data_IF_287425949401
#
_entry.id   IF_287425949401
#
_cell.length_a   1.000
_cell.length_b   1.000
_cell.length_c   1.000
_cell.angle_alpha   90.00
_cell.angle_beta   90.00
_cell.angle_gamma   90.00
#
_symmetry.space_group_name_H-M   'P 1'
#
loop_
_entity.id
_entity.type
_entity.pdbx_description
1 polymer ?
#
# COMPACT_ATOMS: atom_id res chain seq x y z
N UNK A 1 -21.86 69.44 5.37
CA UNK A 1 -21.31 68.66 6.01
C UNK A 1 -20.83 67.40 5.93
N UNK A 2 -20.05 67.02 4.79
CA UNK A 2 -19.76 65.54 5.07
C UNK A 2 -18.47 65.10 5.77
N UNK A 3 -18.33 64.16 6.52
CA UNK A 3 -17.83 63.70 8.02
C UNK A 3 -16.95 62.81 6.73
N UNK A 4 -16.09 62.82 6.42
CA UNK A 4 -15.38 61.29 5.99
C UNK A 4 -14.64 60.90 7.37
N UNK A 5 -14.99 59.41 7.03
CA UNK A 5 -14.33 59.11 8.18
C UNK A 5 -13.79 57.98 7.51
N UNK A 6 -12.06 58.35 7.75
CA UNK A 6 -10.91 57.38 7.37
C UNK A 6 -10.66 56.58 8.33
N UNK A 7 -11.00 55.54 8.28
CA UNK A 7 -10.26 54.12 9.24
C UNK A 7 -9.14 53.77 8.48
N UNK A 8 -8.46 54.46 9.49
CA UNK A 8 -6.79 53.18 9.33
C UNK A 8 -5.99 52.24 9.37
N UNK A 9 -6.72 51.32 7.98
CA UNK A 9 -5.77 49.99 8.43
C UNK A 9 -4.66 50.25 8.81
N UNK A 10 -3.78 49.80 9.75
CA UNK A 10 -2.48 50.17 9.82
C UNK A 10 -2.28 48.48 9.44
N UNK A 11 -1.47 48.17 8.36
CA UNK A 11 -0.65 47.63 8.05
C UNK A 11 0.63 47.38 8.35
N UNK A 12 0.54 46.27 9.33
CA UNK A 12 1.16 45.52 10.41
C UNK A 12 1.96 44.55 9.45
N UNK A 13 2.71 44.83 8.60
CA UNK A 13 4.00 44.06 8.56
C UNK A 13 4.60 43.44 9.83
N UNK A 14 4.15 42.14 9.47
CA UNK A 14 4.54 41.30 10.43
C UNK A 14 6.10 41.04 10.55
N UNK A 15 7.02 41.91 10.88
CA UNK A 15 8.42 41.85 11.69
C UNK A 15 8.18 40.91 12.02
N UNK A 16 8.97 39.93 11.52
CA UNK A 16 9.71 38.34 12.92
C UNK A 16 10.40 38.97 13.35
N UNK A 17 10.48 38.66 15.31
CA UNK A 17 11.15 38.85 16.07
C UNK A 17 12.36 38.71 15.46
N UNK A 18 13.28 39.16 16.19
CA UNK A 18 15.07 38.54 16.19
C UNK A 18 14.94 37.36 17.05
N UNK A 19 15.57 36.31 16.12
CA UNK A 19 15.96 34.76 16.90
C UNK A 19 15.71 34.97 18.44
N UNK A 20 15.80 33.47 19.18
CA UNK A 20 16.02 33.73 20.45
C UNK A 20 16.39 32.15 20.65
N UNK A 21 16.74 31.18 19.47
CA UNK A 21 16.98 30.00 19.63
C UNK A 21 18.36 29.62 18.68
N UNK A 22 19.09 28.88 19.08
CA UNK A 22 19.79 28.23 17.62
C UNK A 22 19.67 26.66 17.35
N UNK A 23 19.97 25.84 16.74
CA UNK A 23 19.75 24.68 16.43
C UNK A 23 21.35 24.34 15.72
N UNK A 24 21.78 22.99 16.68
CA UNK A 24 23.69 23.21 16.29
C UNK A 24 23.09 21.65 16.02
N UNK A 25 24.15 21.41 14.62
CA UNK A 25 24.12 20.50 13.99
C UNK A 25 25.38 19.31 14.09
N UNK A 26 26.04 18.33 14.05
CA UNK A 26 26.98 17.53 13.83
C UNK A 26 28.15 17.85 13.14
N UNK A 27 28.12 19.05 12.48
CA UNK A 27 28.92 19.74 11.54
C UNK A 27 29.27 20.82 11.91
N UNK A 28 28.77 21.50 13.24
CA UNK A 28 28.86 22.73 13.29
C UNK A 28 28.03 23.77 13.24
N UNK A 29 27.31 23.35 12.15
CA UNK A 29 26.15 24.40 11.46
C UNK A 29 25.37 25.11 12.57
N UNK A 30 25.01 26.03 12.76
CA UNK A 30 24.42 27.23 13.32
C UNK A 30 23.23 27.38 12.55
N UNK A 31 21.95 27.01 12.93
CA UNK A 31 20.73 27.13 12.16
C UNK A 31 20.16 28.67 13.40
N UNK A 32 19.92 29.84 12.91
CA UNK A 32 18.85 30.79 14.08
C UNK A 32 17.59 30.26 13.75
N UNK A 33 16.93 30.13 14.75
CA UNK A 33 15.09 29.93 14.85
C UNK A 33 14.38 30.92 15.82
N UNK A 34 13.46 30.64 15.94
CA UNK A 34 12.43 31.34 16.63
C UNK A 34 11.54 29.99 17.43
N UNK A 35 11.77 30.25 19.29
CA UNK A 35 10.73 28.93 20.03
C UNK A 35 9.58 29.12 20.10
N UNK A 36 8.64 30.51 19.91
CA UNK A 36 7.28 30.65 19.20
C UNK A 36 6.92 29.66 18.17
N UNK A 37 7.74 29.41 16.93
CA UNK A 37 7.14 28.77 15.45
C UNK A 37 7.51 27.41 16.03
N UNK A 38 9.12 26.96 16.44
CA UNK A 38 9.26 25.62 17.01
C UNK A 38 8.56 24.68 18.27
N UNK A 39 7.94 25.91 18.85
CA UNK A 39 6.90 25.24 20.05
C UNK A 39 5.47 24.85 19.30
N UNK A 40 5.30 25.87 18.95
CA UNK A 40 3.82 25.51 18.43
C UNK A 40 3.42 24.76 16.90
N UNK A 41 4.50 24.40 16.76
CA UNK A 41 4.56 23.12 15.69
C UNK A 41 4.90 21.85 16.30
N UNK A 42 5.57 22.09 17.26
CA UNK A 42 6.30 20.34 17.89
C UNK A 42 6.46 20.44 19.23
N UNK A 43 5.33 19.45 19.90
CA UNK A 43 5.62 19.34 21.45
C UNK A 43 6.63 18.99 22.15
N UNK A 44 7.58 18.25 21.09
CA UNK A 44 8.29 18.34 21.39
C UNK A 44 10.13 19.21 21.65
N UNK A 45 9.74 20.07 21.01
CA UNK A 45 10.49 21.25 20.92
C UNK A 45 10.09 22.11 22.02
N UNK A 46 8.04 22.05 22.59
CA UNK A 46 7.94 23.26 23.28
C UNK A 46 8.65 22.71 24.73
N UNK A 47 8.40 21.26 24.81
CA UNK A 47 8.68 20.33 26.24
C UNK A 47 10.36 21.07 26.16
N UNK A 48 11.19 20.85 25.34
CA UNK A 48 12.41 21.26 25.26
C UNK A 48 13.05 22.57 25.96
N UNK A 49 11.89 23.77 25.47
CA UNK A 49 12.02 24.87 25.78
C UNK A 49 11.47 25.54 26.67
N UNK A 50 10.36 24.92 27.56
CA UNK A 50 9.63 25.11 28.85
C UNK A 50 10.93 25.06 29.95
N UNK A 51 12.01 23.97 29.68
CA UNK A 51 12.97 23.26 30.54
C UNK A 51 13.72 24.74 30.66
N UNK A 52 14.24 25.01 31.91
CA UNK A 52 14.82 26.05 32.68
C UNK A 52 16.30 25.83 32.25
N UNK A 53 16.83 27.33 31.93
CA UNK A 53 18.17 27.36 31.06
C UNK A 53 18.63 27.23 32.51
N UNK A 54 20.38 26.23 31.89
CA UNK A 54 21.38 26.51 32.91
C UNK A 54 21.86 27.56 33.46
N UNK A 55 21.98 28.04 33.11
CA UNK A 55 22.18 29.97 32.77
C UNK A 55 21.55 30.68 32.22
N UNK A 56 20.95 31.68 33.03
CA UNK A 56 20.03 32.89 32.62
C UNK A 56 20.75 33.64 31.29
N UNK A 57 21.83 34.14 31.37
CA UNK A 57 22.54 34.90 30.25
C UNK A 57 23.07 33.73 28.64
N UNK A 58 22.97 32.74 28.76
CA UNK A 58 23.60 31.70 27.70
C UNK A 58 22.61 31.44 26.67
N UNK A 59 23.08 31.53 25.46
CA UNK A 59 22.33 31.65 23.98
C UNK A 59 21.42 30.07 23.99
N UNK A 60 20.27 30.34 23.59
CA UNK A 60 19.12 29.24 24.05
C UNK A 60 19.58 28.28 22.48
N UNK A 61 20.02 26.80 22.86
CA UNK A 61 20.63 25.95 21.91
C UNK A 61 19.72 24.56 22.24
N UNK A 62 19.86 24.12 20.44
CA UNK A 62 19.21 22.93 20.80
C UNK A 62 19.51 21.90 19.89
N UNK A 63 20.37 21.02 19.93
CA UNK A 63 21.19 19.90 19.11
C UNK A 63 20.58 18.85 18.69
N UNK A 64 20.77 18.79 17.22
CA UNK A 64 20.16 17.90 16.08
C UNK A 64 21.12 17.00 15.34
N UNK A 65 21.61 15.89 16.22
CA UNK A 65 22.48 14.80 15.49
C UNK A 65 22.16 13.91 14.44
N UNK A 66 22.75 13.35 14.32
CA UNK A 66 23.21 11.79 13.53
C UNK A 66 22.19 11.87 12.11
N UNK A 67 21.86 13.70 11.92
CA UNK A 67 21.30 13.91 10.54
C UNK A 67 22.34 14.94 9.74
N UNK A 68 22.15 14.79 8.17
CA UNK A 68 23.26 15.92 7.42
C UNK A 68 22.45 17.25 7.88
N UNK A 69 22.81 18.53 7.93
CA UNK A 69 22.98 19.81 8.41
C UNK A 69 21.78 20.37 7.29
N UNK A 70 21.84 19.98 6.13
CA UNK A 70 21.25 20.39 5.11
C UNK A 70 19.96 19.74 5.43
N UNK A 71 19.82 18.37 5.65
CA UNK A 71 18.63 18.25 5.99
C UNK A 71 17.28 18.76 7.10
N UNK A 72 18.62 19.04 8.33
CA UNK A 72 17.88 19.58 9.39
C UNK A 72 17.60 20.55 9.14
N UNK A 73 18.05 22.13 8.24
CA UNK A 73 17.61 23.04 7.29
C UNK A 73 16.22 22.60 6.45
N UNK A 74 16.27 21.94 5.90
CA UNK A 74 14.76 21.49 5.57
C UNK A 74 14.16 21.44 6.14
N UNK A 75 14.44 19.98 7.52
CA UNK A 75 13.04 20.12 8.65
C UNK A 75 12.76 21.60 8.80
N UNK A 76 13.68 22.58 9.35
CA UNK A 76 13.10 23.87 9.80
C UNK A 76 12.50 24.53 9.66
N UNK A 77 13.24 24.54 7.91
CA UNK A 77 11.94 25.50 6.97
C UNK A 77 10.99 24.65 6.64
N UNK A 78 10.25 23.61 7.05
CA UNK A 78 9.42 22.98 6.91
C UNK A 78 8.07 23.49 8.11
N UNK A 79 8.74 23.46 9.49
CA UNK A 79 7.99 24.38 10.37
C UNK A 79 7.46 25.58 10.15
N UNK A 80 8.55 26.39 9.80
CA UNK A 80 8.13 27.81 8.71
C UNK A 80 6.70 28.01 7.99
N UNK A 81 7.20 26.92 7.25
CA UNK A 81 6.22 26.93 5.47
C UNK A 81 4.79 26.03 5.43
N UNK A 82 5.57 24.38 6.37
CA UNK A 82 4.79 23.78 5.92
C UNK A 82 4.98 23.14 4.43
N UNK A 83 6.03 23.40 3.50
CA UNK A 83 6.41 23.34 2.26
C UNK A 83 8.03 22.05 2.02
N UNK A 84 7.58 21.50 1.22
CA UNK A 84 8.68 20.34 1.31
C UNK A 84 8.70 20.14 -0.03
N UNK A 85 9.56 20.05 -0.89
CA UNK A 85 9.62 20.42 -2.26
C UNK A 85 10.19 18.90 -2.78
N UNK A 86 9.84 18.44 -4.38
CA UNK A 86 9.95 17.17 -4.15
C UNK A 86 11.45 16.52 -4.31
N UNK A 87 12.37 17.23 -4.80
CA UNK A 87 13.72 17.16 -4.37
C UNK A 87 14.41 17.04 -3.08
N UNK A 88 14.14 17.97 -2.18
CA UNK A 88 14.21 17.89 -0.91
C UNK A 88 14.00 16.41 -0.32
N UNK A 89 12.09 15.97 -0.98
CA UNK A 89 12.08 14.61 -0.77
C UNK A 89 13.21 13.34 -1.03
N UNK A 90 13.52 13.74 -1.82
CA UNK A 90 14.56 13.35 -3.00
C UNK A 90 15.60 13.01 -2.41
N UNK A 91 16.36 13.97 -1.90
CA UNK A 91 17.88 13.94 -1.06
C UNK A 91 17.45 13.50 0.43
N UNK A 92 16.33 14.13 0.88
CA UNK A 92 16.37 13.83 2.59
C UNK A 92 15.24 13.29 3.11
N UNK A 93 14.48 12.47 2.10
CA UNK A 93 12.87 12.22 2.54
C UNK A 93 13.29 11.10 4.19
N UNK A 94 14.04 10.29 4.18
CA UNK A 94 14.66 9.41 5.37
C UNK A 94 14.75 10.04 6.40
N UNK A 95 15.70 11.58 6.62
CA UNK A 95 16.17 12.16 7.68
C UNK A 95 15.08 12.90 7.73
N UNK A 96 14.11 13.62 7.32
CA UNK A 96 12.78 14.23 7.12
C UNK A 96 12.35 13.18 7.90
N UNK A 97 11.45 11.63 7.47
CA UNK A 97 10.62 11.20 8.26
C UNK A 97 11.30 10.63 9.38
N UNK A 98 12.95 10.74 10.00
CA UNK A 98 13.29 10.42 10.84
C UNK A 98 13.00 11.50 12.04
N UNK A 99 13.18 12.84 11.34
CA UNK A 99 13.14 13.66 12.46
C UNK A 99 11.40 14.27 12.53
N UNK A 100 10.70 14.33 11.42
CA UNK A 100 9.38 13.97 12.10
C UNK A 100 8.56 13.33 13.12
N UNK A 101 9.62 12.43 13.22
CA UNK A 101 9.21 11.15 13.87
C UNK A 101 9.36 11.53 15.25
N UNK A 102 10.84 11.71 15.64
CA UNK A 102 11.56 12.20 17.05
C UNK A 102 11.00 13.81 17.30
N UNK A 103 10.52 14.57 16.47
CA UNK A 103 10.51 15.78 17.15
C UNK A 103 8.63 15.66 17.03
N UNK A 104 7.69 14.70 16.72
CA UNK A 104 6.70 14.44 16.74
C UNK A 104 5.55 15.40 15.33
N UNK A 105 6.24 15.33 14.30
CA UNK A 105 5.58 16.76 13.32
C UNK A 105 4.67 15.45 12.77
N UNK A 106 3.50 15.17 12.80
CA UNK A 106 2.78 14.19 11.87
C UNK A 106 2.43 14.52 10.53
N UNK A 107 2.40 15.87 10.05
CA UNK A 107 1.82 16.25 9.01
C UNK A 107 3.11 15.89 7.99
N UNK A 108 4.67 16.41 8.42
CA UNK A 108 5.40 16.12 7.72
C UNK A 108 5.89 14.49 7.70
N UNK A 109 5.50 13.78 9.06
CA UNK A 109 5.49 12.43 8.69
C UNK A 109 4.93 11.84 7.99
N UNK A 110 3.32 12.10 7.14
CA UNK A 110 2.84 11.56 6.53
C UNK A 110 3.11 12.13 5.30
N UNK A 111 3.69 13.02 4.78
CA UNK A 111 4.52 13.47 3.79
C UNK A 111 5.48 12.87 3.37
N UNK A 112 6.55 13.04 4.08
CA UNK A 112 7.56 11.70 4.12
C UNK A 112 6.95 10.26 3.54
N UNK A 113 5.69 9.71 4.43
CA UNK A 113 5.83 8.32 4.12
C UNK A 113 4.89 8.36 2.52
N UNK A 114 4.54 9.20 1.78
CA UNK A 114 3.55 9.39 0.45
C UNK A 114 5.23 9.40 -0.14
N UNK A 115 5.76 10.55 -0.18
CA UNK A 115 7.35 10.95 -1.20
C UNK A 115 8.05 9.15 -0.82
N UNK A 116 8.37 8.75 0.21
CA UNK A 116 9.12 7.49 0.19
C UNK A 116 8.80 6.54 -0.66
N UNK A 117 6.84 6.24 -0.38
CA UNK A 117 6.38 5.04 -1.11
C UNK A 117 6.74 4.97 -2.56
N UNK A 118 6.53 6.89 -3.24
CA UNK A 118 6.67 6.57 -4.89
C UNK A 118 8.12 6.62 -4.96
N UNK A 119 9.30 6.54 -4.11
CA UNK A 119 10.63 6.17 -4.30
C UNK A 119 11.38 4.69 -4.01
N UNK A 120 10.39 3.98 -3.53
CA UNK A 120 10.82 2.38 -3.52
C UNK A 120 11.09 2.29 -3.97
N UNK A 121 12.42 1.53 -3.93
CA UNK A 121 13.17 0.40 -4.97
C UNK A 121 13.67 -0.76 -4.53
N UNK A 122 13.75 -1.90 -5.14
CA UNK A 122 14.68 -3.08 -4.84
C UNK A 122 15.96 -2.57 -4.19
N UNK A 123 16.59 -1.72 -4.37
CA UNK A 123 17.66 -1.12 -3.76
C UNK A 123 17.51 -1.03 -2.44
N UNK A 124 16.38 -0.02 -2.13
CA UNK A 124 16.33 0.88 -0.84
C UNK A 124 15.35 0.19 -0.29
N UNK A 125 14.54 -0.90 -0.82
CA UNK A 125 13.48 -1.30 0.50
C UNK A 125 13.61 -1.40 1.48
N UNK A 126 14.93 -2.17 2.14
CA UNK A 126 15.36 -3.13 3.05
C UNK A 126 15.63 -1.84 4.14
N UNK A 127 16.35 -1.06 3.93
CA UNK A 127 16.84 0.32 4.19
C UNK A 127 15.60 1.09 5.37
N UNK A 128 14.36 1.26 3.96
CA UNK A 128 13.19 2.18 3.88
C UNK A 128 12.37 1.44 5.13
N UNK A 129 12.12 -0.54 4.95
CA UNK A 129 11.59 -0.88 5.68
C UNK A 129 12.32 -0.80 7.36
N UNK A 130 13.32 -0.70 7.41
CA UNK A 130 13.97 -0.81 9.02
C UNK A 130 13.70 0.63 9.44
N UNK A 131 13.50 1.90 8.74
CA UNK A 131 13.71 3.04 9.05
C UNK A 131 11.65 3.16 9.12
N UNK A 132 11.42 2.49 8.91
CA UNK A 132 10.00 2.62 8.64
C UNK A 132 9.38 1.32 10.17
N UNK A 133 10.06 0.89 10.63
CA UNK A 133 10.19 0.27 12.18
C UNK A 133 10.20 0.89 12.60
N UNK A 134 11.76 2.03 12.76
CA UNK A 134 11.90 2.62 13.71
C UNK A 134 11.49 3.81 14.26
N UNK A 135 10.41 4.42 13.02
CA UNK A 135 9.50 5.34 13.00
C UNK A 135 8.10 4.96 13.26
N UNK A 136 7.60 4.09 13.50
CA UNK A 136 6.29 3.29 13.66
C UNK A 136 5.18 4.10 12.38
N UNK A 137 6.01 3.53 11.38
CA UNK A 137 5.24 4.31 10.19
C UNK A 137 4.62 2.83 9.45
N UNK A 138 3.41 2.15 9.88
CA UNK A 138 3.26 0.98 9.82
C UNK A 138 2.21 1.08 8.32
N UNK A 139 1.97 1.95 7.64
CA UNK A 139 1.65 1.86 6.22
C UNK A 139 2.68 2.18 5.53
N UNK A 140 3.99 2.89 5.43
CA UNK A 140 5.32 2.55 5.09
C UNK A 140 5.64 1.37 4.76
N UNK A 141 5.68 0.51 6.14
CA UNK A 141 6.16 -0.53 6.34
C UNK A 141 5.34 -1.83 5.00
N UNK A 142 4.02 -1.61 5.65
CA UNK A 142 3.27 -2.62 4.51
C UNK A 142 3.43 -2.53 3.28
N UNK A 143 4.07 -1.30 2.34
CA UNK A 143 4.22 -1.19 0.95
C UNK A 143 5.56 -1.57 1.00
N UNK A 144 6.53 -1.60 1.74
CA UNK A 144 7.99 -2.07 1.70
C UNK A 144 7.50 -3.47 1.79
N UNK A 145 6.94 -4.52 2.98
CA UNK A 145 6.81 -5.67 2.88
C UNK A 145 6.00 -6.37 1.59
N UNK A 146 5.48 -5.41 1.07
CA UNK A 146 4.73 -5.91 -0.59
C UNK A 146 5.82 -5.98 -1.32
N UNK A 147 6.54 -4.60 -2.23
CA UNK A 147 7.21 -4.55 -2.95
C UNK A 147 8.68 -5.79 -2.86
N UNK A 148 8.83 -5.84 -1.49
CA UNK A 148 9.69 -7.10 -1.14
C UNK A 148 9.43 -8.70 -1.41
N UNK A 149 7.81 -8.89 -0.95
CA UNK A 149 7.61 -10.14 -1.49
C UNK A 149 7.69 -10.20 -2.96
N UNK A 150 7.17 -9.42 -3.82
CA UNK A 150 7.01 -9.00 -5.40
C UNK A 150 8.07 -9.61 -6.02
N UNK A 151 9.38 -8.73 -5.37
CA UNK A 151 10.14 -9.15 -6.31
C UNK A 151 11.64 -9.59 -5.51
N UNK A 152 11.07 -10.36 -4.52
CA UNK A 152 11.88 -10.69 -3.77
C UNK A 152 14.01 -11.69 -4.05
N UNK A 153 12.97 -12.59 -5.26
CA UNK A 153 14.59 -12.44 -5.44
C UNK A 153 15.20 -11.55 -6.08
N UNK A 154 15.08 -10.24 -6.33
CA UNK A 154 16.09 -9.06 -7.00
C UNK A 154 16.72 -8.60 -5.65
N UNK A 155 15.43 -8.40 -4.22
CA UNK A 155 15.88 -8.18 -3.37
C UNK A 155 17.15 -8.62 -2.43
N UNK A 156 17.05 -10.25 -2.27
CA UNK A 156 17.86 -11.38 -1.82
C UNK A 156 19.19 -10.76 -2.20
N UNK A 157 19.33 -10.21 -3.36
CA UNK A 157 20.64 -10.01 -4.34
C UNK A 157 20.90 -8.64 -3.74
N UNK A 158 20.48 -8.10 -2.71
CA UNK A 158 21.00 -6.63 -2.80
C UNK A 158 21.83 -6.30 -1.54
N UNK A 159 22.71 -5.38 -1.43
CA UNK A 159 23.26 -5.04 -0.28
C UNK A 159 22.34 -4.69 1.13
N UNK A 160 21.79 -3.93 0.41
CA UNK A 160 20.42 -4.20 1.87
C UNK A 160 19.99 -5.35 3.04
N UNK A 161 20.07 -6.30 1.36
CA UNK A 161 19.35 -7.80 2.38
C UNK A 161 20.62 -8.32 2.70
N UNK A 162 21.56 -8.44 2.22
CA UNK A 162 22.79 -9.40 3.19
C UNK A 162 23.20 -8.35 4.32
N UNK A 163 23.11 -7.24 4.54
CA UNK A 163 23.44 -6.29 5.76
C UNK A 163 22.23 -6.96 6.54
N UNK A 164 20.70 -6.87 6.11
CA UNK A 164 19.83 -7.29 7.26
C UNK A 164 19.99 -8.64 7.97
N UNK A 165 20.53 -9.99 6.88
CA UNK A 165 20.62 -11.29 7.33
C UNK A 165 21.45 -11.65 8.47
N UNK A 166 22.75 -10.30 8.50
CA UNK A 166 23.54 -10.39 9.52
C UNK A 166 23.45 -9.74 10.74
N UNK A 167 22.57 -8.29 11.00
CA UNK A 167 22.58 -7.84 12.01
C UNK A 167 20.77 -7.99 12.62
N UNK A 168 20.07 -8.05 11.80
CA UNK A 168 18.90 -8.59 12.11
C UNK A 168 18.38 -9.57 11.84
N UNK A 169 18.02 -11.39 12.22
CA UNK A 169 17.70 -12.04 11.71
C UNK A 169 16.12 -12.16 12.08
N UNK A 170 15.93 -11.08 13.32
CA UNK A 170 14.12 -10.80 13.15
C UNK A 170 13.74 -10.70 12.94
N UNK A 171 14.15 -9.51 11.78
CA UNK A 171 12.95 -8.81 10.89
C UNK A 171 13.19 -9.45 9.61
N UNK A 172 14.35 -10.48 9.15
CA UNK A 172 14.52 -11.54 8.16
C UNK A 172 13.07 -12.37 8.14
N UNK A 173 12.77 -13.16 9.50
CA UNK A 173 11.97 -13.78 9.94
C UNK A 173 10.40 -13.25 9.81
N UNK A 174 10.57 -12.04 10.27
CA UNK A 174 9.39 -11.41 10.08
C UNK A 174 8.58 -11.22 8.54
N UNK A 175 9.68 -10.63 7.43
CA UNK A 175 9.75 -11.17 6.14
C UNK A 175 9.20 -12.17 5.46
N UNK A 176 10.45 -13.12 6.20
CA UNK A 176 9.61 -14.68 5.83
C UNK A 176 8.29 -14.88 5.67
N UNK A 177 7.72 -15.02 7.11
CA UNK A 177 6.61 -14.71 7.82
C UNK A 177 5.80 -14.36 6.81
N UNK A 178 6.05 -12.99 6.98
CA UNK A 178 4.72 -12.25 6.12
C UNK A 178 4.47 -12.57 4.50
N UNK A 179 5.80 -12.78 4.07
CA UNK A 179 5.54 -13.68 2.88
C UNK A 179 4.66 -14.98 2.40
N UNK A 180 5.09 -16.03 3.30
CA UNK A 180 4.31 -17.28 3.32
C UNK A 180 3.04 -16.73 3.67
N UNK A 181 2.54 -16.39 4.75
CA UNK A 181 1.04 -15.52 4.97
C UNK A 181 0.54 -15.32 3.92
N UNK A 182 1.42 -14.20 2.95
CA UNK A 182 0.76 -13.54 1.82
C UNK A 182 0.80 -14.74 0.63
N UNK A 183 1.37 -15.43 0.39
CA UNK A 183 1.54 -16.68 -0.60
C UNK A 183 0.14 -17.89 -0.06
N UNK A 184 -0.22 -18.20 1.20
CA UNK A 184 -1.31 -18.68 1.33
C UNK A 184 -2.11 -18.66 1.39
N UNK A 185 -1.92 -17.37 1.44
CA UNK A 185 -3.61 -16.19 0.65
C UNK A 185 -3.93 -16.43 -0.21
N UNK A 186 -3.23 -16.29 -1.70
CA UNK A 186 -3.03 -16.01 -2.29
C UNK A 186 -3.47 -17.28 -3.20
N UNK A 187 -2.71 -18.62 -2.61
CA UNK A 187 -3.38 -19.73 -3.22
C UNK A 187 -4.89 -20.12 -2.11
N UNK A 188 -5.13 -19.91 -1.30
CA UNK A 188 -6.20 -20.13 -1.09
C UNK A 188 -7.29 -19.58 -1.50
N UNK A 189 -7.39 -18.12 -2.36
CA UNK A 189 -8.15 -17.47 -2.95
C UNK A 189 -7.92 -17.96 -4.47
N UNK A 190 -7.00 -18.50 -4.93
CA UNK A 190 -6.98 -18.77 -6.14
C UNK A 190 -7.60 -20.44 -6.33
N UNK A 191 -7.98 -21.27 -5.23
CA UNK A 191 -8.37 -22.43 -5.15
C UNK A 191 -10.04 -22.01 -4.84
N UNK A 192 -10.08 -21.33 -4.28
CA UNK A 192 -11.94 -20.54 -3.98
C UNK A 192 -12.18 -20.13 -5.37
N UNK A 193 -11.30 -19.58 -6.36
CA UNK A 193 -12.02 -18.93 -7.43
C UNK A 193 -12.06 -20.10 -8.50
N UNK A 194 -11.02 -21.01 -8.17
CA UNK A 194 -11.10 -22.34 -8.94
C UNK A 194 -12.15 -23.38 -8.95
N UNK A 195 -12.92 -23.85 -7.70
CA UNK A 195 -13.89 -24.16 -7.15
C UNK A 195 -15.01 -23.34 -7.43
N UNK A 196 -15.29 -22.42 -7.54
CA UNK A 196 -16.53 -21.09 -7.90
C UNK A 196 -16.45 -21.50 -9.30
N UNK A 197 -15.76 -21.24 -9.81
CA UNK A 197 -15.79 -21.74 -11.46
C UNK A 197 -16.52 -22.52 -11.55
N UNK A 198 -16.11 -24.04 -11.12
CA UNK A 198 -16.40 -25.05 -11.69
C UNK A 198 -17.92 -25.32 -11.21
N UNK A 199 -18.20 -24.78 -9.85
CA UNK A 199 -19.68 -24.84 -9.46
C UNK A 199 -20.96 -24.17 -10.10
N UNK A 200 -20.18 -23.24 -10.94
CA UNK A 200 -20.81 -21.84 -11.98
C UNK A 200 -21.12 -23.12 -12.99
N UNK A 201 -19.84 -23.41 -13.81
CA UNK A 201 -20.50 -24.46 -14.82
C UNK A 201 -21.12 -25.67 -14.70
N UNK A 202 -20.93 -26.35 -13.17
CA UNK A 202 -22.30 -27.87 -13.13
C UNK A 202 -23.85 -27.07 -12.51
N UNK A 203 -24.00 -25.54 -12.39
CA UNK A 203 -25.14 -25.06 -12.37
C UNK A 203 -25.53 -24.85 -13.38
N UNK A 204 -24.73 -24.48 -14.18
CA UNK A 204 -25.40 -24.41 -15.75
C UNK A 204 -25.65 -25.25 -16.70
N UNK A 205 -24.78 -26.08 -16.24
CA UNK A 205 -24.78 -27.63 -17.09
C UNK A 205 -25.71 -28.40 -16.19
N UNK A 206 -26.82 -28.41 -14.93
CA UNK A 206 -27.67 -28.92 -14.50
C UNK A 206 -29.06 -28.34 -14.75
N UNK A 207 -29.09 -26.73 -15.00
CA UNK A 207 -30.40 -25.94 -15.73
C UNK A 207 -30.89 -26.52 -16.87
N UNK A 208 -29.10 -26.59 -18.14
CA UNK A 208 -29.54 -26.97 -19.42
C UNK A 208 -30.12 -28.60 -19.28
N UNK A 209 -29.96 -29.27 -18.40
CA UNK A 209 -30.10 -30.04 -18.26
C UNK A 209 -31.39 -30.59 -17.91
N UNK A 210 -32.00 -29.84 -16.79
CA UNK A 210 -33.11 -29.56 -16.59
C UNK A 210 -34.56 -29.25 -18.00
N UNK A 211 -33.78 -28.23 -18.41
CA UNK A 211 -34.49 -27.78 -19.64
C UNK A 211 -34.65 -28.70 -21.22
N UNK A 212 -33.98 -29.81 -21.48
CA UNK A 212 -33.34 -30.87 -22.24
C UNK A 212 -34.84 -31.60 -21.62
N UNK A 213 -34.66 -31.94 -20.22
CA UNK A 213 -35.39 -32.98 -19.69
C UNK A 213 -37.26 -32.81 -19.77
N UNK A 214 -37.15 -31.02 -19.28
CA UNK A 214 -38.58 -31.02 -18.85
C UNK A 214 -39.21 -30.66 -20.33
N UNK A 215 -38.62 -29.67 -20.68
CA UNK A 215 -39.04 -28.41 -22.23
C UNK A 215 -38.57 -29.37 -23.52
N UNK A 216 -37.58 -29.83 -23.40
CA UNK A 216 -36.90 -30.54 -24.71
C UNK A 216 -36.00 -29.14 -25.90
N UNK A 217 -34.96 -29.63 -25.93
CA UNK A 217 -34.07 -28.56 -26.89
C UNK A 217 -33.80 -29.15 -28.21
N UNK A 218 -33.81 -28.48 -28.86
CA UNK A 218 -33.36 -28.42 -30.73
C UNK A 218 -33.68 -30.25 -31.29
N UNK A 219 -32.77 -31.33 -30.81
CA UNK A 219 -32.72 -32.60 -30.77
C UNK A 219 -32.95 -33.63 -29.96
N UNK A 220 -32.64 -33.23 -28.70
CA UNK A 220 -33.25 -34.06 -27.25
C UNK A 220 -34.57 -33.31 -26.88
N UNK A 221 -35.68 -34.25 -26.26
CA UNK A 221 -36.43 -33.62 -25.34
C UNK A 221 -37.06 -34.74 -24.76
N UNK A 222 -37.84 -34.19 -23.86
CA UNK A 222 -39.04 -35.88 -23.06
C UNK A 222 -39.57 -36.60 -24.53
N UNK A 223 -40.16 -37.84 -23.63
CA UNK A 223 -40.56 -38.74 -24.25
C UNK A 223 -42.03 -38.62 -25.09
N UNK A 224 -42.54 -37.53 -24.22
CA UNK A 224 -43.82 -37.32 -24.86
C UNK A 224 -43.92 -36.42 -26.01
N UNK A 225 -42.81 -35.55 -25.82
CA UNK A 225 -43.42 -34.66 -26.95
C UNK A 225 -42.12 -34.35 -28.60
N UNK A 226 -43.12 -34.73 -29.58
CA UNK A 226 -42.62 -34.63 -31.06
C UNK A 226 -41.45 -33.28 -30.86
N UNK A 227 -39.95 -33.62 -30.68
CA UNK A 227 -39.01 -32.86 -31.57
C UNK A 227 -39.47 -32.37 -32.36
N UNK A 228 -39.94 -30.64 -32.74
CA UNK A 228 -40.06 -30.30 -33.67
C UNK A 228 -38.69 -29.58 -33.87
N UNK A 229 -38.43 -29.62 -35.55
CA UNK A 229 -37.10 -29.58 -36.36
C UNK A 229 -37.72 -27.74 -36.57
N UNK A 230 -38.00 -26.96 -36.00
CA UNK A 230 -38.06 -26.01 -36.56
C UNK A 230 -37.98 -25.00 -34.89
N UNK A 231 -37.73 -25.47 -34.06
CA UNK A 231 -37.31 -24.83 -32.32
C UNK A 231 -36.02 -23.89 -32.47
N UNK A 232 -36.21 -22.83 -32.38
CA UNK A 232 -35.53 -22.15 -32.15
C UNK A 232 -33.58 -22.20 -31.16
N UNK A 233 -32.82 -22.03 -31.24
CA UNK A 233 -31.98 -22.26 -30.59
C UNK A 233 -32.14 -22.18 -29.24
N UNK A 234 -31.93 -22.20 -27.81
CA UNK A 234 -32.45 -21.73 -26.67
C UNK A 234 -31.34 -20.64 -26.42
N UNK A 235 -31.26 -20.52 -25.10
CA UNK A 235 -30.56 -18.96 -24.63
C UNK A 235 -28.70 -20.01 -23.95
N UNK A 236 -28.84 -20.63 -23.86
CA UNK A 236 -27.70 -21.14 -23.10
C UNK A 236 -27.27 -22.27 -24.40
N UNK A 237 -27.53 -21.95 -25.48
CA UNK A 237 -27.20 -23.28 -26.85
C UNK A 237 -25.78 -23.59 -26.62
N UNK A 238 -24.86 -23.17 -26.30
CA UNK A 238 -23.45 -23.65 -26.36
C UNK A 238 -23.59 -25.07 -25.50
N UNK A 239 -23.79 -24.89 -24.34
CA UNK A 239 -24.15 -25.57 -23.22
C UNK A 239 -25.01 -26.89 -23.68
N UNK A 240 -26.26 -26.37 -23.85
CA UNK A 240 -27.01 -27.38 -24.23
C UNK A 240 -27.02 -28.50 -25.61
N UNK A 241 -25.74 -27.67 -26.42
CA UNK A 241 -25.34 -28.37 -27.48
C UNK A 241 -24.50 -29.76 -27.63
N UNK A 242 -23.83 -29.19 -26.37
CA UNK A 242 -22.81 -30.27 -25.70
C UNK A 242 -23.19 -31.45 -24.70
N UNK A 243 -24.60 -30.98 -24.28
CA UNK A 243 -25.14 -31.97 -23.66
C UNK A 243 -25.98 -33.29 -24.39
N UNK A 244 -26.67 -32.01 -25.33
CA UNK A 244 -27.32 -33.06 -26.12
C UNK A 244 -26.94 -33.71 -26.96
N UNK A 245 -25.29 -33.37 -27.93
CA UNK A 245 -24.24 -34.69 -28.01
C UNK A 245 -24.17 -36.22 -27.33
N UNK A 246 -23.80 -35.41 -26.38
CA UNK A 246 -23.60 -36.68 -25.28
C UNK A 246 -24.94 -37.43 -24.94
N UNK A 247 -26.13 -37.11 -24.87
CA UNK A 247 -27.02 -37.79 -24.74
C UNK A 247 -27.40 -38.41 -25.69
N UNK A 248 -27.32 -37.99 -27.23
CA UNK A 248 -27.32 -38.83 -28.12
C UNK A 248 -26.37 -39.38 -28.36
N UNK A 249 -24.95 -39.90 -28.22
CA UNK A 249 -24.12 -40.58 -27.89
C UNK A 249 -24.40 -41.90 -27.35
N UNK A 250 -24.80 -41.43 -25.76
CA UNK A 250 -24.92 -42.34 -25.22
C UNK A 250 -26.32 -43.28 -25.21
N UNK A 251 -27.23 -43.03 -25.74
CA UNK A 251 -28.38 -43.14 -25.91
C UNK A 251 -28.19 -44.48 -27.41
N UNK A 252 -27.08 -44.07 -28.27
CA UNK A 252 -26.89 -45.03 -29.67
C UNK A 252 -25.80 -45.78 -29.40
N UNK A 253 -24.82 -45.40 -27.88
CA UNK A 253 -23.94 -45.97 -27.85
C UNK A 253 -23.85 -47.77 -27.98
N UNK A 254 -23.94 -49.01 -28.32
CA UNK A 254 -23.34 -50.20 -28.17
C UNK A 254 -22.10 -50.77 -27.44
N UNK A 255 -21.41 -49.84 -27.13
CA UNK A 255 -20.19 -50.35 -25.62
C UNK A 255 -20.59 -49.79 -25.05
N UNK A 256 -21.50 -48.99 -24.26
CA UNK A 256 -21.87 -48.82 -22.83
C UNK A 256 -22.34 -49.13 -21.93
N UNK A 257 -22.96 -50.64 -22.55
CA UNK A 257 -23.05 -51.36 -21.13
C UNK A 257 -22.22 -52.58 -20.05
N UNK A 258 -21.08 -52.36 -21.11
CA UNK A 258 -19.49 -52.99 -20.39
C UNK A 258 -18.78 -52.30 -20.64
N UNK A 259 -18.91 -50.92 -19.94
CA UNK A 259 -18.03 -49.64 -19.72
C UNK A 259 -16.77 -49.68 -20.47
N UNK A 260 -16.87 -49.83 -21.89
CA UNK A 260 -15.63 -49.80 -23.30
C UNK A 260 -15.80 -48.65 -24.12
N UNK A 261 -16.63 -47.69 -23.40
CA UNK A 261 -16.80 -46.68 -24.15
C UNK A 261 -16.46 -45.58 -23.44
N UNK A 262 -15.01 -44.92 -23.58
CA UNK A 262 -14.60 -43.84 -23.05
C UNK A 262 -15.15 -42.64 -23.29
N UNK A 263 -16.59 -42.25 -24.56
CA UNK A 263 -17.07 -41.12 -24.19
C UNK A 263 -18.33 -41.28 -23.29
N UNK A 264 -18.91 -42.58 -23.15
CA UNK A 264 -20.03 -42.62 -22.19
C UNK A 264 -19.35 -42.44 -20.74
N UNK A 265 -18.18 -42.57 -20.50
CA UNK A 265 -17.86 -42.41 -18.85
C UNK A 265 -17.44 -41.06 -18.57
N UNK A 266 -17.68 -40.33 -19.47
CA UNK A 266 -17.39 -38.86 -19.07
C UNK A 266 -18.48 -37.64 -19.31
#
# INVERSE_FOLDING_TARGET
MQINTQTNFHNTTRVLPDYDVFIHTSDGTRIPAHTSILASVSPVFENILEQPRKQRSSERIIKINGVPSTAVTVFISFLYSSRCTEDEMDKYGIHLLALSHVYNVPQLKQKCIKGLVQRLTVENVVDVLQLARLCDAPDLRLRCMKLLANHFNAVQKSEGWKFLTKHDPWLELDILHFMDESETRREKLRKHREEQGLYAELSEAMECLEHICTEGCTDVGPYHVEVDRERKPCSKFSTCQGLQLLIRHFATCKRRVKGGCWRCKR
#
